data_IF_356056185093
#
_entry.id   IF_356056185093
#
_cell.length_a   1.000
_cell.length_b   1.000
_cell.length_c   1.000
_cell.angle_alpha   90.00
_cell.angle_beta   90.00
_cell.angle_gamma   90.00
#
_symmetry.space_group_name_H-M   'P 1'
#
loop_
_entity.id
_entity.type
_entity.pdbx_description
1 polymer ?
#
# COMPACT_ATOMS: atom_id res chain seq x y z
N UNK A 1 24.83 25.25 -7.20
CA UNK A 1 23.39 25.22 -7.23
C UNK A 1 23.07 23.61 -7.06
N UNK A 2 22.95 22.58 -6.46
CA UNK A 2 22.00 21.19 -6.68
C UNK A 2 22.00 20.60 -5.20
N UNK A 3 20.64 20.65 -4.45
CA UNK A 3 20.42 20.17 -2.88
C UNK A 3 19.77 18.66 -3.81
N UNK A 4 20.54 17.52 -3.38
CA UNK A 4 20.55 16.26 -2.98
C UNK A 4 19.05 15.65 -1.71
N UNK A 5 17.84 15.39 -2.71
CA UNK A 5 17.17 14.50 -2.36
C UNK A 5 16.55 14.73 -0.91
N UNK A 6 15.50 15.18 -0.53
CA UNK A 6 14.20 15.14 0.27
C UNK A 6 13.44 14.53 0.20
N UNK A 7 13.24 13.42 -1.03
CA UNK A 7 12.37 12.56 -0.91
C UNK A 7 12.62 10.91 -0.73
N UNK A 8 13.58 10.75 -0.65
CA UNK A 8 13.80 9.55 -0.05
C UNK A 8 13.76 9.33 1.40
N UNK A 9 13.83 10.41 2.52
CA UNK A 9 13.73 10.27 3.64
C UNK A 9 12.47 10.28 4.06
N UNK A 10 11.53 10.94 3.89
CA UNK A 10 10.12 11.19 3.88
C UNK A 10 9.76 9.52 3.43
N UNK A 11 9.77 9.32 1.86
CA UNK A 11 9.75 7.89 2.13
C UNK A 11 9.88 6.54 3.30
N UNK A 12 11.49 6.65 3.82
CA UNK A 12 11.67 5.75 4.63
C UNK A 12 10.82 5.98 6.20
N UNK A 13 10.63 6.98 6.75
CA UNK A 13 10.35 7.67 7.37
C UNK A 13 8.66 6.65 7.72
N UNK A 14 7.92 6.99 6.36
CA UNK A 14 6.46 6.61 5.90
C UNK A 14 6.87 4.72 6.32
N UNK A 15 7.36 4.47 5.27
CA UNK A 15 8.14 3.09 4.93
C UNK A 15 8.13 1.90 6.48
N UNK A 16 8.36 2.90 7.57
CA UNK A 16 8.96 2.73 8.97
C UNK A 16 7.88 2.82 10.17
N UNK A 17 6.63 3.43 9.80
CA UNK A 17 5.39 3.98 10.00
C UNK A 17 4.40 2.44 10.14
N UNK A 18 4.55 2.57 8.76
CA UNK A 18 3.79 1.30 8.45
C UNK A 18 4.46 -0.02 8.26
N UNK A 19 5.58 -0.01 9.03
CA UNK A 19 6.22 -1.25 8.96
C UNK A 19 5.80 -1.57 10.50
N UNK A 20 5.96 -0.32 11.69
CA UNK A 20 5.78 -0.69 13.21
C UNK A 20 4.28 -1.26 13.05
N UNK A 21 3.08 -0.79 11.99
CA UNK A 21 1.96 -1.40 12.16
C UNK A 21 2.34 -2.81 11.16
N UNK A 22 1.86 -3.67 12.38
CA UNK A 22 1.65 -4.96 11.59
C UNK A 22 0.64 -5.47 10.89
N UNK A 23 1.48 -5.94 9.75
CA UNK A 23 0.71 -6.24 8.28
C UNK A 23 -0.83 -7.03 8.31
N UNK A 24 -0.57 -7.96 9.64
CA UNK A 24 -1.49 -8.73 10.05
C UNK A 24 -2.93 -7.52 10.74
N UNK A 25 -2.32 -6.68 11.66
CA UNK A 25 -3.48 -5.95 12.30
C UNK A 25 -3.81 -5.22 11.44
N UNK A 26 -3.29 -4.73 10.28
CA UNK A 26 -3.58 -3.81 9.03
C UNK A 26 -4.58 -4.30 8.23
N UNK A 27 -4.54 -5.66 7.99
CA UNK A 27 -5.33 -6.04 7.41
C UNK A 27 -6.55 -6.67 7.79
N UNK A 28 -6.33 -6.98 9.28
CA UNK A 28 -7.56 -7.57 9.97
C UNK A 28 -8.63 -6.21 10.08
N UNK A 29 -8.30 -5.03 10.51
CA UNK A 29 -8.81 -4.07 11.07
C UNK A 29 -9.85 -3.12 9.71
N UNK A 30 -8.87 -3.32 8.44
CA UNK A 30 -9.16 -3.11 7.14
C UNK A 30 -10.55 -3.86 6.97
N UNK A 31 -10.12 -5.36 7.25
CA UNK A 31 -11.18 -6.44 6.64
C UNK A 31 -12.93 -6.04 7.40
N UNK A 32 -12.47 -5.84 8.52
CA UNK A 32 -13.79 -5.53 10.15
C UNK A 32 -14.15 -4.31 9.87
N UNK A 33 -14.00 -2.87 9.14
CA UNK A 33 -14.42 -1.92 8.80
C UNK A 33 -14.92 -1.89 7.59
N UNK A 34 -14.04 -2.20 6.27
CA UNK A 34 -14.44 -2.27 4.98
C UNK A 34 -14.60 -3.06 3.82
N UNK A 35 -15.04 -3.98 4.76
CA UNK A 35 -15.44 -5.23 4.14
C UNK A 35 -15.82 -5.30 2.52
N UNK A 36 -16.17 -4.49 2.06
CA UNK A 36 -16.73 -4.08 0.91
C UNK A 36 -16.04 -3.35 -0.20
N UNK A 37 -14.81 -2.82 0.19
CA UNK A 37 -13.97 -2.28 -0.61
C UNK A 37 -12.51 -3.24 -0.48
N UNK A 38 -12.43 -4.20 0.38
CA UNK A 38 -11.26 -5.60 0.05
C UNK A 38 -10.80 -6.25 -1.07
N UNK A 39 -12.15 -6.15 -1.58
CA UNK A 39 -12.06 -6.77 -3.07
C UNK A 39 -11.53 -5.66 -4.14
N UNK A 40 -11.73 -4.05 -3.89
CA UNK A 40 -11.70 -3.21 -4.70
C UNK A 40 -9.67 -3.09 -4.43
N UNK A 41 -9.56 -3.02 -3.16
CA UNK A 41 -8.36 -2.83 -2.43
C UNK A 41 -7.05 -4.00 -3.36
N UNK A 42 -7.25 -5.11 -3.19
CA UNK A 42 -7.02 -6.06 -3.85
C UNK A 42 -6.42 -5.98 -5.27
N UNK A 43 -7.55 -5.60 -6.16
CA UNK A 43 -7.82 -5.28 -7.75
C UNK A 43 -6.98 -3.80 -8.03
N UNK A 44 -6.52 -2.86 -7.15
CA UNK A 44 -6.25 -2.17 -7.32
C UNK A 44 -4.50 -2.14 -6.82
N UNK A 45 -3.81 -2.88 -6.16
CA UNK A 45 -2.94 -3.52 -5.36
C UNK A 45 -2.41 -4.73 -6.74
N UNK A 46 -3.36 -5.30 -7.12
CA UNK A 46 -2.58 -6.53 -8.44
C UNK A 46 -2.20 -5.65 -9.77
N UNK A 47 -3.09 -4.44 -9.85
CA UNK A 47 -2.79 -3.40 -10.96
C UNK A 47 -1.24 -2.72 -10.69
N UNK A 48 -1.14 -2.05 -9.32
CA UNK A 48 0.11 -1.72 -9.13
C UNK A 48 1.42 -2.96 -9.11
N UNK A 49 1.20 -3.59 -8.68
CA UNK A 49 2.07 -4.53 -8.78
C UNK A 49 2.41 -4.81 -10.02
N UNK A 50 1.34 -5.03 -11.18
CA UNK A 50 1.66 -5.23 -12.76
C UNK A 50 2.40 -4.06 -13.47
N UNK A 51 1.54 -3.34 -13.09
CA UNK A 51 1.76 -1.42 -13.85
C UNK A 51 3.42 -0.79 -13.23
N UNK A 52 3.89 -1.34 -12.39
CA UNK A 52 4.99 -0.12 -11.05
C UNK A 52 3.98 0.23 -10.75
N UNK A 53 5.14 0.30 -9.09
CA UNK A 53 4.02 2.03 -8.30
C UNK A 53 4.47 3.09 -8.65
N UNK A 54 5.90 3.71 -9.42
CA UNK A 54 5.16 4.66 -10.10
C UNK A 54 4.51 4.90 -11.32
N UNK A 55 4.37 4.07 -12.11
CA UNK A 55 3.88 4.14 -13.56
C UNK A 55 2.56 4.07 -12.79
N UNK A 56 2.02 3.01 -12.33
CA UNK A 56 0.51 3.22 -11.76
C UNK A 56 0.49 4.78 -10.85
N UNK A 57 0.84 5.37 -10.49
CA UNK A 57 0.65 6.38 -9.62
C UNK A 57 1.02 7.72 -10.44
N UNK A 58 1.47 7.54 -11.30
CA UNK A 58 1.48 8.54 -12.34
C UNK A 58 0.15 8.52 -13.29
N UNK A 59 -0.36 7.41 -13.65
CA UNK A 59 -1.04 7.36 -14.56
C UNK A 59 -2.78 7.79 -14.27
N UNK A 60 -2.84 7.14 -13.04
CA UNK A 60 -3.96 7.35 -11.93
C UNK A 60 -3.99 8.60 -11.26
N UNK A 61 -2.83 9.83 -11.47
CA UNK A 61 -2.72 11.16 -10.87
C UNK A 61 -2.66 10.73 -9.19
N UNK A 62 -2.54 10.08 -8.59
CA UNK A 62 -2.49 9.76 -7.50
C UNK A 62 -0.74 9.56 -6.80
N UNK A 63 -0.81 10.39 -5.32
CA UNK A 63 0.44 10.25 -4.74
C UNK A 63 1.08 8.62 -4.45
N UNK A 64 2.38 8.86 -4.96
CA UNK A 64 3.57 7.68 -4.90
C UNK A 64 3.14 7.07 -3.68
N UNK A 65 3.62 7.52 -2.24
CA UNK A 65 2.94 7.33 -1.26
C UNK A 65 1.41 6.28 -0.70
N UNK A 66 0.53 7.28 -1.62
CA UNK A 66 -0.96 6.54 -1.61
C UNK A 66 -1.39 5.59 -2.77
N UNK A 67 -0.43 5.02 -3.38
CA UNK A 67 -0.30 3.81 -3.89
C UNK A 67 0.25 3.09 -3.26
N UNK A 68 1.30 3.44 -2.79
CA UNK A 68 1.85 2.44 -1.83
C UNK A 68 1.42 1.93 -0.99
N UNK A 69 0.76 2.71 -0.16
CA UNK A 69 -0.39 2.31 1.01
C UNK A 69 -1.54 1.13 0.59
N UNK A 70 -1.98 1.33 -1.00
CA UNK A 70 -3.12 0.64 -1.48
C UNK A 70 -2.32 -0.36 -1.48
N UNK A 71 -1.21 -0.76 -2.27
CA UNK A 71 -0.26 -1.88 -2.17
C UNK A 71 -0.32 -2.78 -1.19
N UNK A 72 0.16 -1.75 0.21
CA UNK A 72 0.75 -2.75 1.48
C UNK A 72 -0.50 -2.98 1.67
N UNK A 73 -1.83 -2.66 1.82
CA UNK A 73 -3.02 -2.66 2.35
C UNK A 73 -3.62 -4.61 1.54
N UNK A 74 -3.73 -4.31 0.12
CA UNK A 74 -4.07 -5.24 -0.82
C UNK A 74 -2.84 -6.49 -0.19
N UNK A 75 -1.66 -6.12 0.04
CA UNK A 75 -1.22 -7.32 -0.01
C UNK A 75 -1.01 -8.11 1.74
N UNK A 76 -1.25 -7.30 2.86
CA UNK A 76 -1.94 -7.07 3.89
C UNK A 76 -3.29 -8.49 4.16
N UNK A 77 -4.14 -7.56 3.43
CA UNK A 77 -5.12 -8.65 3.21
C UNK A 77 -5.37 -10.03 2.37
N UNK A 78 -4.48 -10.01 1.02
CA UNK A 78 -4.13 -11.01 0.85
C UNK A 78 -3.20 -12.43 1.66
N UNK A 79 -2.53 -11.97 2.48
CA UNK A 79 -1.93 -12.31 3.27
C UNK A 79 -2.93 -12.86 4.62
N UNK A 80 -3.90 -11.97 5.41
CA UNK A 80 -4.72 -12.39 6.11
C UNK A 80 -6.18 -13.34 5.45
N UNK A 81 -6.21 -13.32 4.36
CA UNK A 81 -6.84 -14.73 3.67
C UNK A 81 -6.66 -15.96 3.39
N UNK A 82 -5.09 -15.58 3.28
CA UNK A 82 -3.91 -17.13 3.10
C UNK A 82 -4.30 -17.66 4.76
N UNK A 83 -4.20 -17.11 5.86
CA UNK A 83 -3.67 -17.58 7.52
C UNK A 83 -5.28 -17.98 7.72
N UNK A 84 -5.76 -17.19 7.57
CA UNK A 84 -7.64 -17.38 8.24
C UNK A 84 -8.63 -18.25 7.36
N UNK A 85 -7.98 -19.12 5.99
CA UNK A 85 -8.37 -19.71 6.05
C UNK A 85 -8.14 -21.44 6.50
#
# INVERSE_FOLDING_TARGET
>A
MAEPSADTSATGSFVESLMETDLYSMGAFFCDQHPELVDEVVARSEAIERDGLESWAGENGTPVEEAFRTLLTGLAVRYYKALAG
#
